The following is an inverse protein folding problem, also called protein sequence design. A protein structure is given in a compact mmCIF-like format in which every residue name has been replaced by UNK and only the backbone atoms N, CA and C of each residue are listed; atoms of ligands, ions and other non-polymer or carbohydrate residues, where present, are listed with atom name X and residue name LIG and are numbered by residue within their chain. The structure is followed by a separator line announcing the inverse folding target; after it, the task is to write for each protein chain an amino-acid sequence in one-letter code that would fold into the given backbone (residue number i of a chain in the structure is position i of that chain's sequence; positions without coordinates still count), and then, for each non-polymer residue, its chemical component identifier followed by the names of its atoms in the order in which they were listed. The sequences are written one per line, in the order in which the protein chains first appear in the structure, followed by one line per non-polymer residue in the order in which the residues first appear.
data_IF_560737545478
#
_entry.id   IF_560737545478
#
_cell.length_a   1.000
_cell.length_b   1.000
_cell.length_c   1.000
_cell.angle_alpha   90.00
_cell.angle_beta   90.00
_cell.angle_gamma   90.00
#
_symmetry.space_group_name_H-M   'P 1'
#
loop_
_entity.id
_entity.type
_entity.pdbx_description
1 polymer ?
#
# COMPACT_ATOMS: atom_id res chain seq x y z
N UNK A 1 -11.68 18.54 36.17
CA UNK A 1 -11.47 18.89 34.80
C UNK A 1 -10.51 18.59 34.25
N UNK A 2 -9.06 19.50 35.23
CA UNK A 2 -7.82 18.92 34.03
C UNK A 2 -7.08 18.05 33.43
N UNK A 3 -7.30 17.16 34.32
CA UNK A 3 -6.21 15.73 34.29
C UNK A 3 -7.62 14.74 32.99
N UNK A 4 -8.82 15.31 32.87
CA UNK A 4 -9.86 14.64 31.71
C UNK A 4 -8.96 15.23 30.38
N UNK A 5 -9.11 16.45 30.54
CA UNK A 5 -8.61 17.41 29.00
C UNK A 5 -7.23 16.70 28.96
N UNK A 6 -6.20 16.23 29.76
CA UNK A 6 -5.52 15.54 29.41
C UNK A 6 -5.14 14.39 28.86
N UNK A 7 -5.86 13.56 29.56
CA UNK A 7 -6.32 12.11 29.03
C UNK A 7 -6.48 12.32 27.96
N UNK A 8 -8.03 12.71 27.42
CA UNK A 8 -8.25 13.09 26.19
C UNK A 8 -7.28 13.61 24.71
N UNK A 9 -6.29 14.47 25.35
CA UNK A 9 -5.76 15.17 24.66
C UNK A 9 -4.46 14.53 24.03
N UNK A 10 -4.06 13.30 24.99
CA UNK A 10 -3.02 12.61 24.65
C UNK A 10 -4.03 11.31 24.01
N UNK A 11 -4.60 10.87 23.97
CA UNK A 11 -5.35 9.71 22.96
C UNK A 11 -5.59 10.34 22.01
N UNK A 12 -6.34 11.71 21.68
CA UNK A 12 -6.13 11.87 20.16
C UNK A 12 -4.65 12.08 19.62
N UNK A 13 -3.69 12.47 20.52
CA UNK A 13 -2.63 12.86 19.67
C UNK A 13 -1.95 11.15 18.92
N UNK A 14 -2.37 10.61 20.12
CA UNK A 14 -1.58 8.82 20.16
C UNK A 14 -2.33 8.18 18.78
N UNK A 15 -3.49 8.75 18.69
CA UNK A 15 -4.38 7.94 18.14
C UNK A 15 -4.12 8.59 16.42
N UNK A 16 -3.76 9.76 16.00
CA UNK A 16 -3.14 9.99 14.67
C UNK A 16 -1.76 10.04 14.85
N UNK A 17 -1.54 9.65 15.61
CA UNK A 17 0.11 8.98 15.26
C UNK A 17 0.13 8.05 14.99
N UNK A 18 -0.46 6.80 15.25
CA UNK A 18 -0.68 5.40 15.34
C UNK A 18 -1.12 5.32 13.72
N UNK A 19 -2.23 6.20 12.89
CA UNK A 19 -2.99 6.18 11.89
C UNK A 19 -1.53 6.59 10.66
N UNK A 20 -0.92 7.51 11.35
CA UNK A 20 0.16 8.46 10.42
C UNK A 20 0.89 7.22 9.64
N UNK A 21 2.02 6.43 11.01
CA UNK A 21 2.66 5.40 10.98
C UNK A 21 2.44 4.31 10.16
N UNK A 22 0.67 3.95 10.52
CA UNK A 22 0.50 2.62 9.41
C UNK A 22 0.09 3.01 8.13
N UNK A 23 -0.28 4.51 7.86
CA UNK A 23 -0.45 4.74 6.45
C UNK A 23 0.88 4.76 5.33
N UNK A 24 2.26 5.44 5.99
CA UNK A 24 3.40 5.80 5.98
C UNK A 24 4.19 4.33 5.35
N UNK A 25 3.91 3.43 6.07
CA UNK A 25 4.24 1.54 6.09
C UNK A 25 3.44 1.28 4.24
N UNK A 26 2.13 1.67 4.30
CA UNK A 26 1.34 0.95 2.89
C UNK A 26 1.99 1.57 1.80
N UNK A 27 2.66 2.93 1.58
CA UNK A 27 3.16 3.79 0.47
C UNK A 27 4.56 3.41 -0.21
N UNK A 28 4.12 2.35 -0.92
CA UNK A 28 4.99 1.79 -2.00
C UNK A 28 5.72 2.78 -2.80
N UNK A 29 6.89 3.35 -3.10
CA UNK A 29 7.20 4.19 -4.58
C UNK A 29 8.11 3.31 -5.14
N UNK A 30 7.61 3.16 -6.43
CA UNK A 30 8.61 2.44 -7.57
C UNK A 30 9.06 3.19 -8.54
N UNK A 31 10.71 3.01 -8.33
CA UNK A 31 11.33 3.52 -9.24
C UNK A 31 11.16 3.57 -10.96
N UNK A 32 11.18 4.27 -12.01
CA UNK A 32 11.13 3.70 -13.20
C UNK A 32 11.71 3.19 -14.17
N UNK A 33 12.93 2.21 -13.64
CA UNK A 33 13.53 0.87 -13.82
C UNK A 33 13.06 -0.40 -13.42
N UNK A 34 12.05 -0.10 -12.37
CA UNK A 34 11.50 -1.46 -12.20
C UNK A 34 9.94 -1.41 -12.23
N UNK A 35 9.32 -3.02 -12.21
CA UNK A 35 8.60 -3.31 -12.07
C UNK A 35 7.94 -4.10 -11.16
N UNK A 36 6.45 -3.27 -10.58
CA UNK A 36 6.07 -4.28 -9.30
C UNK A 36 5.25 -4.68 -9.58
N UNK A 37 5.17 -6.53 -9.25
CA UNK A 37 3.77 -7.34 -9.81
C UNK A 37 3.39 -7.54 -8.02
N UNK A 38 1.95 -7.29 -8.26
CA UNK A 38 1.39 -7.27 -7.09
C UNK A 38 0.78 -8.44 -7.67
N UNK A 39 0.84 -9.63 -6.46
CA UNK A 39 0.18 -11.12 -6.43
C UNK A 39 -1.16 -11.07 -5.52
N UNK A 40 -1.75 -12.07 -5.35
CA UNK A 40 -2.98 -12.29 -4.40
C UNK A 40 -4.26 -11.50 -4.22
N UNK A 41 -4.58 -10.10 -5.18
CA UNK A 41 -5.87 -9.81 -5.84
C UNK A 41 -6.65 -10.32 -6.65
N UNK A 42 -8.06 -10.32 -6.31
CA UNK A 42 -8.90 -10.59 -7.32
C UNK A 42 -9.28 -9.85 -7.84
N UNK A 43 -9.26 -9.57 -8.60
CA UNK A 43 -9.82 -8.73 -9.69
C UNK A 43 -10.14 -9.10 -11.02
N UNK A 44 -11.50 -8.79 -11.34
CA UNK A 44 -11.96 -9.32 -12.55
C UNK A 44 -11.82 -8.10 -14.05
N UNK A 45 -11.13 -8.68 -14.45
CA UNK A 45 -10.95 -7.72 -15.72
C UNK A 45 -11.73 -8.16 -16.80
N UNK A 46 -12.21 -6.86 -17.14
CA UNK A 46 -13.01 -6.58 -18.54
C UNK A 46 -12.84 -7.08 -19.79
N UNK A 47 -13.76 -8.27 -20.34
CA UNK A 47 -13.47 -9.22 -21.08
C UNK A 47 -11.87 -10.67 -20.83
N UNK A 48 -12.49 -10.99 -19.64
CA UNK A 48 -11.50 -11.87 -18.84
C UNK A 48 -12.58 -12.20 -17.69
N UNK A 49 -13.02 -13.71 -18.75
CA UNK A 49 -14.20 -14.07 -17.09
C UNK A 49 -13.61 -15.12 -16.13
N UNK A 50 -12.88 -14.86 -15.95
CA UNK A 50 -11.75 -15.44 -14.79
C UNK A 50 -11.18 -14.28 -13.67
N UNK A 51 -11.28 -14.36 -12.75
CA UNK A 51 -10.60 -13.47 -11.69
C UNK A 51 -9.07 -13.29 -12.09
N UNK A 52 -8.01 -12.34 -12.28
CA UNK A 52 -6.75 -12.38 -12.66
C UNK A 52 -6.38 -11.86 -10.92
N UNK A 53 -5.82 -12.88 -10.44
CA UNK A 53 -4.63 -12.66 -9.69
C UNK A 53 -3.43 -11.99 -8.81
N UNK A 54 -3.13 -11.68 -10.19
CA UNK A 54 -2.05 -10.05 -10.15
C UNK A 54 -2.23 -9.04 -11.26
N UNK A 55 -1.58 -7.76 -11.08
CA UNK A 55 -1.18 -6.73 -11.88
C UNK A 55 0.05 -6.38 -11.62
N UNK A 56 0.29 -5.99 -13.21
CA UNK A 56 1.76 -5.55 -13.40
C UNK A 56 1.70 -3.80 -13.46
N UNK A 57 2.76 -2.98 -12.79
CA UNK A 57 3.09 -1.64 -12.64
C UNK A 57 4.86 -1.41 -13.22
N UNK A 58 4.47 -0.20 -14.54
CA UNK A 58 6.08 0.09 -15.07
C UNK A 58 5.81 1.38 -14.55
N UNK A 59 7.35 1.57 -14.10
CA UNK A 59 7.45 3.55 -13.87
C UNK A 59 5.91 3.83 -13.75
N UNK A 60 5.86 4.35 -12.00
CA UNK A 60 5.26 4.97 -11.63
C UNK A 60 4.83 4.68 -10.20
N UNK A 61 3.32 5.65 -9.46
CA UNK A 61 2.80 5.81 -8.19
C UNK A 61 2.16 4.18 -8.00
N UNK A 62 2.24 3.48 -7.60
CA UNK A 62 1.38 2.39 -7.00
C UNK A 62 1.03 2.04 -5.86
N UNK A 63 -0.16 2.47 -5.13
CA UNK A 63 -0.64 1.73 -4.39
C UNK A 63 -1.00 0.42 -3.67
N UNK A 64 0.00 -0.07 -2.72
CA UNK A 64 -0.13 -1.16 -2.34
C UNK A 64 -1.26 -1.75 -1.64
N UNK A 65 -2.03 -2.62 -1.26
CA UNK A 65 -2.82 -3.31 -0.40
C UNK A 65 -1.53 -4.10 0.56
N UNK A 66 -0.92 -3.65 1.80
CA UNK A 66 0.34 -4.91 1.47
C UNK A 66 -0.12 -5.90 2.97
N UNK A 67 -1.54 -6.25 3.25
CA UNK A 67 -1.83 -7.10 4.01
C UNK A 67 -2.55 -7.97 3.12
N UNK A 68 -3.16 -7.92 2.22
CA UNK A 68 -3.83 -8.70 0.92
C UNK A 68 -2.54 -8.78 -0.63
N UNK A 69 -1.88 -7.86 -0.76
CA UNK A 69 -0.95 -8.41 -1.94
C UNK A 69 0.61 -7.95 -1.85
N UNK A 70 0.73 -9.43 -2.00
CA UNK A 70 2.55 -9.60 -1.90
C UNK A 70 2.88 -8.72 -3.34
N UNK A 71 4.31 -8.11 -3.07
CA UNK A 71 5.14 -7.27 -4.42
C UNK A 71 6.11 -7.81 -4.11
N UNK A 72 6.24 -8.59 -5.49
CA UNK A 72 7.39 -8.59 -5.92
C UNK A 72 8.03 -7.38 -7.07
N UNK A 73 9.32 -7.33 -7.15
CA UNK A 73 9.84 -6.46 -8.04
C UNK A 73 10.68 -6.89 -8.99
N UNK A 74 10.55 -6.74 -9.96
CA UNK A 74 11.36 -7.28 -10.89
C UNK A 74 12.79 -5.69 -11.92
N UNK A 75 13.84 -5.69 -11.66
CA UNK A 75 14.27 -4.64 -12.44
C UNK A 75 14.40 -4.85 -13.78
N UNK A 76 14.26 -3.55 -14.81
CA UNK A 76 14.47 -3.56 -15.82
C UNK A 76 15.84 -3.28 -16.43
N UNK A 77 16.76 -2.80 -15.76
CA UNK A 77 18.07 -1.94 -15.79
C UNK A 77 18.45 -2.88 -17.36
N UNK A 78 18.80 -3.60 -17.48
CA UNK A 78 18.82 -4.90 -18.52
C UNK A 78 18.59 -5.86 -19.80
N UNK A 79 16.84 -4.91 -19.90
CA UNK A 79 16.05 -5.49 -20.89
C UNK A 79 16.09 -4.59 -22.07
#
# INVERSE_FOLDING_TARGET
MQNLLLVGGVAIVGTLLLLAFIISRIIYICPPNEVLIFSGGHRRMPGIDRPIGYRLIQGGRGIRIPLIEVVDRMNLTNM
#
